data_IF_357205839400
#
_entry.id   IF_357205839400
#
_cell.length_a   1.000
_cell.length_b   1.000
_cell.length_c   1.000
_cell.angle_alpha   90.00
_cell.angle_beta   90.00
_cell.angle_gamma   90.00
#
_symmetry.space_group_name_H-M   'P 1'
#
loop_
_entity.id
_entity.type
_entity.pdbx_description
1 polymer ?
#
# COMPACT_ATOMS: atom_id res chain seq x y z
N UNK A 1 0.70 63.15 4.84
CA UNK A 1 0.39 64.16 5.90
C UNK A 1 -1.07 64.05 5.76
N UNK A 2 -1.39 63.53 7.52
CA UNK A 2 -3.28 64.00 8.04
C UNK A 2 -4.20 63.22 7.35
N UNK A 3 -4.92 62.43 7.71
CA UNK A 3 -5.49 62.44 9.25
C UNK A 3 -5.95 61.07 9.47
N UNK A 4 -5.59 60.65 10.27
CA UNK A 4 -6.44 59.45 10.98
C UNK A 4 -7.96 60.24 11.29
N UNK A 5 -9.01 59.65 11.26
CA UNK A 5 -10.39 58.88 11.72
C UNK A 5 -11.35 58.32 12.24
N UNK A 6 -10.41 57.28 13.32
CA UNK A 6 -11.51 58.01 14.35
C UNK A 6 -12.61 56.66 14.47
N UNK A 7 -11.95 55.81 15.81
CA UNK A 7 -12.54 54.64 16.22
C UNK A 7 -14.01 54.97 17.07
N UNK A 8 -14.94 54.34 16.31
CA UNK A 8 -16.12 54.77 17.42
C UNK A 8 -17.06 53.45 17.50
N UNK A 9 -17.20 53.28 18.71
CA UNK A 9 -18.29 52.50 19.51
C UNK A 9 -18.29 50.82 19.21
N UNK A 10 -18.33 50.07 20.31
CA UNK A 10 -19.15 50.13 22.33
C UNK A 10 -18.75 48.99 22.18
N UNK A 11 -18.37 48.94 23.66
CA UNK A 11 -18.56 47.69 24.92
C UNK A 11 -19.83 47.32 24.61
N UNK A 12 -20.35 46.11 24.71
CA UNK A 12 -21.31 45.73 25.18
C UNK A 12 -20.58 43.84 26.38
N UNK A 13 -21.22 44.04 27.46
CA UNK A 13 -20.43 43.08 28.18
C UNK A 13 -22.12 41.88 27.80
N UNK A 14 -21.51 40.48 27.70
CA UNK A 14 -22.30 39.56 28.77
C UNK A 14 -21.79 38.39 29.13
N UNK A 15 -21.86 38.44 30.40
CA UNK A 15 -21.14 37.72 31.26
C UNK A 15 -22.63 36.25 30.83
N UNK A 16 -22.18 35.44 31.30
CA UNK A 16 -22.59 33.99 32.00
C UNK A 16 -22.04 33.32 32.00
N UNK A 17 -22.12 32.45 33.27
CA UNK A 17 -21.35 31.32 33.94
C UNK A 17 -21.43 29.99 33.54
N UNK A 18 -20.81 28.87 33.11
CA UNK A 18 -21.31 27.91 33.62
C UNK A 18 -19.86 26.86 33.77
N UNK A 19 -19.51 26.48 35.33
CA UNK A 19 -17.98 25.72 35.90
C UNK A 19 -19.05 24.45 35.02
N UNK A 20 -18.12 23.58 34.79
CA UNK A 20 -18.47 22.02 35.17
C UNK A 20 -17.26 21.17 34.53
N UNK A 21 -16.58 20.46 35.72
CA UNK A 21 -15.27 19.84 35.57
C UNK A 21 -15.27 18.85 34.41
N UNK A 22 -15.01 18.44 33.27
CA UNK A 22 -13.84 17.38 32.64
C UNK A 22 -13.29 16.59 33.38
N UNK A 23 -12.90 15.64 34.19
CA UNK A 23 -14.09 14.32 34.01
C UNK A 23 -13.42 13.61 32.67
N UNK A 24 -12.17 12.69 32.67
CA UNK A 24 -11.99 11.35 32.12
C UNK A 24 -12.51 11.02 30.82
N UNK A 25 -11.22 10.19 30.13
CA UNK A 25 -10.53 9.34 29.25
C UNK A 25 -9.80 10.01 28.47
N UNK A 26 -8.69 8.97 27.96
CA UNK A 26 -8.23 7.51 28.05
C UNK A 26 -7.13 7.95 27.31
N UNK A 27 -6.33 6.47 27.47
CA UNK A 27 -5.17 5.92 26.90
C UNK A 27 -5.72 5.99 25.22
N UNK A 28 -4.35 5.76 24.57
CA UNK A 28 -4.66 5.57 22.84
C UNK A 28 -4.91 6.69 22.21
N UNK A 29 -3.66 7.17 21.78
CA UNK A 29 -3.44 7.86 20.90
C UNK A 29 -2.35 6.86 20.29
N UNK A 30 -2.22 5.65 19.60
CA UNK A 30 -1.91 5.13 18.55
C UNK A 30 -1.82 5.78 17.47
N UNK A 31 -0.85 7.08 17.13
CA UNK A 31 -0.58 8.05 15.87
C UNK A 31 -0.56 6.33 14.78
N UNK A 32 -1.81 6.06 14.36
CA UNK A 32 -1.96 5.23 13.00
C UNK A 32 -1.69 5.77 12.22
N UNK A 33 -0.15 5.45 11.80
CA UNK A 33 0.49 6.41 10.79
C UNK A 33 -0.70 6.31 9.41
N UNK A 34 -1.51 7.49 8.96
CA UNK A 34 -1.94 7.58 7.81
C UNK A 34 -0.73 7.28 6.73
N UNK A 35 -0.09 6.53 6.49
CA UNK A 35 1.14 5.56 5.19
C UNK A 35 -0.65 5.74 4.60
N UNK A 36 -1.48 6.34 3.82
CA UNK A 36 -2.11 6.55 2.60
C UNK A 36 -1.10 6.21 1.91
N UNK A 37 -1.17 5.37 1.60
CA UNK A 37 -0.64 4.32 0.17
C UNK A 37 -0.95 5.53 -0.86
N UNK A 38 0.01 6.08 -1.52
CA UNK A 38 -0.51 6.90 -2.96
C UNK A 38 -0.92 5.67 -3.70
N UNK A 39 -2.06 6.06 -4.49
CA UNK A 39 -2.83 5.10 -5.44
C UNK A 39 -1.57 4.81 -6.75
N UNK A 40 -0.85 3.66 -5.98
CA UNK A 40 -0.25 2.73 -7.18
C UNK A 40 -1.04 2.68 -8.63
N UNK A 41 -0.92 2.95 -10.20
CA UNK A 41 -1.55 2.23 -10.49
C UNK A 41 -1.70 0.58 -10.68
N UNK A 42 -2.66 0.21 -10.76
CA UNK A 42 -2.70 -1.26 -10.78
C UNK A 42 -1.81 -1.96 -11.67
N UNK A 43 -1.00 -2.96 -10.99
CA UNK A 43 -0.18 -3.38 -11.80
C UNK A 43 -0.11 -4.06 -13.44
N UNK A 44 -0.17 -4.09 -14.46
CA UNK A 44 -0.47 -4.52 -15.94
C UNK A 44 -0.68 -6.11 -15.37
N UNK A 45 0.48 -7.02 -14.83
CA UNK A 45 0.88 -8.20 -15.01
C UNK A 45 1.09 -8.41 -13.48
N UNK A 46 0.18 -9.48 -12.64
CA UNK A 46 0.48 -9.97 -11.05
C UNK A 46 1.32 -11.25 -11.10
N UNK A 47 2.20 -11.27 -10.68
CA UNK A 47 3.62 -12.83 -10.41
C UNK A 47 3.04 -13.19 -9.01
N UNK A 48 2.77 -14.66 -8.98
CA UNK A 48 3.02 -15.00 -7.94
C UNK A 48 4.54 -16.21 -7.89
N UNK A 49 5.15 -15.82 -6.88
CA UNK A 49 6.47 -16.58 -6.27
C UNK A 49 6.79 -17.30 -6.18
N UNK A 50 5.33 -17.93 -5.03
CA UNK A 50 5.58 -19.12 -4.49
C UNK A 50 5.99 -20.72 -5.52
N UNK A 51 5.51 -21.45 -4.79
CA UNK A 51 5.66 -23.05 -5.50
C UNK A 51 4.41 -23.25 -6.08
N UNK A 52 4.23 -23.90 -7.09
CA UNK A 52 3.43 -24.44 -7.96
C UNK A 52 2.04 -25.21 -7.33
N UNK A 53 2.71 -25.78 -6.32
CA UNK A 53 1.67 -25.91 -5.87
C UNK A 53 0.95 -25.31 -4.76
N UNK A 54 1.53 -24.32 -3.79
CA UNK A 54 0.67 -23.30 -3.13
C UNK A 54 0.13 -21.93 -4.23
N UNK A 55 0.35 -22.41 -5.53
CA UNK A 55 -0.34 -21.36 -6.33
C UNK A 55 -1.88 -22.19 -6.59
N UNK A 56 -1.47 -23.29 -6.58
CA UNK A 56 -2.71 -24.59 -7.17
C UNK A 56 -3.98 -24.14 -5.95
N UNK A 57 -3.11 -24.67 -4.56
CA UNK A 57 -3.98 -23.85 -3.25
C UNK A 57 -5.24 -23.13 -3.18
N UNK A 58 -4.54 -21.74 -3.86
CA UNK A 58 -4.96 -20.42 -4.27
C UNK A 58 -4.25 -19.27 -4.22
N UNK A 59 -4.63 -18.72 -5.08
CA UNK A 59 -3.73 -17.40 -6.14
C UNK A 59 -4.60 -16.04 -6.46
N UNK A 60 -4.02 -15.19 -6.89
CA UNK A 60 -4.82 -13.86 -6.62
C UNK A 60 -5.06 -14.27 -8.15
N UNK A 61 -6.77 -13.88 -8.83
CA UNK A 61 -6.97 -13.87 -9.89
C UNK A 61 -6.41 -13.27 -11.38
N UNK A 62 -5.75 -14.32 -12.22
CA UNK A 62 -5.07 -13.57 -13.36
C UNK A 62 -3.56 -13.38 -12.90
N UNK A 63 -3.06 -13.86 -12.08
CA UNK A 63 -1.63 -14.13 -11.47
C UNK A 63 -1.11 -15.09 -12.09
N UNK A 64 0.14 -14.56 -12.96
CA UNK A 64 1.05 -15.74 -12.80
C UNK A 64 1.99 -16.36 -11.96
N UNK A 65 2.54 -17.70 -12.03
CA UNK A 65 3.36 -18.30 -11.19
C UNK A 65 4.27 -18.68 -11.68
N UNK A 66 5.49 -17.88 -10.82
CA UNK A 66 6.96 -17.52 -11.20
C UNK A 66 7.61 -18.16 -9.96
N UNK A 67 8.09 -19.16 -9.62
CA UNK A 67 9.00 -19.60 -8.30
C UNK A 67 9.93 -19.36 -8.25
N UNK A 68 10.02 -18.14 -6.81
CA UNK A 68 11.57 -17.83 -6.86
C UNK A 68 12.85 -18.86 -6.26
N UNK A 69 12.33 -19.56 -5.72
CA UNK A 69 13.00 -20.82 -5.15
C UNK A 69 13.50 -21.82 -6.65
N UNK A 70 13.20 -21.47 -7.38
CA UNK A 70 13.28 -22.51 -8.45
C UNK A 70 14.73 -22.40 -9.74
N UNK A 71 15.13 -22.92 -10.04
CA UNK A 71 16.65 -22.71 -10.43
C UNK A 71 16.15 -21.83 -12.01
N UNK A 72 15.18 -22.06 -12.46
CA UNK A 72 14.64 -21.13 -13.54
C UNK A 72 13.85 -20.23 -13.29
N UNK A 73 14.08 -19.27 -12.49
CA UNK A 73 13.52 -17.87 -11.88
C UNK A 73 13.75 -17.05 -12.78
N UNK A 74 15.37 -17.12 -12.91
CA UNK A 74 16.24 -15.84 -14.25
C UNK A 74 15.69 -15.99 -15.60
N UNK A 75 15.38 -17.60 -16.26
CA UNK A 75 15.73 -17.22 -17.73
C UNK A 75 13.89 -17.09 -17.78
N UNK A 76 12.55 -17.78 -16.47
CA UNK A 76 11.11 -17.04 -16.49
C UNK A 76 11.03 -15.47 -16.88
N UNK A 77 11.93 -14.97 -15.96
CA UNK A 77 11.80 -13.13 -15.53
C UNK A 77 12.48 -12.72 -17.15
N UNK A 78 13.73 -13.53 -17.59
CA UNK A 78 13.48 -13.02 -18.73
C UNK A 78 13.12 -13.22 -20.00
N UNK A 79 11.94 -13.83 -20.01
CA UNK A 79 11.20 -13.93 -21.28
C UNK A 79 10.05 -12.78 -20.89
N UNK A 80 9.96 -12.38 -19.78
CA UNK A 80 8.82 -11.54 -19.50
C UNK A 80 9.09 -9.55 -20.41
N UNK A 81 8.13 -9.26 -20.70
CA UNK A 81 8.15 -7.71 -21.55
C UNK A 81 8.20 -6.97 -20.36
N UNK A 82 9.42 -6.27 -20.39
CA UNK A 82 9.88 -4.98 -19.62
C UNK A 82 9.31 -3.83 -19.76
N UNK A 83 8.47 -3.51 -20.61
CA UNK A 83 7.51 -2.53 -20.56
C UNK A 83 5.93 -2.79 -19.85
N UNK A 84 5.75 -3.40 -19.43
CA UNK A 84 4.71 -3.70 -17.94
C UNK A 84 5.34 -3.61 -17.08
N UNK A 85 4.20 -3.04 -16.35
CA UNK A 85 4.33 -2.82 -14.64
C UNK A 85 3.76 -4.19 -14.22
N UNK A 86 5.07 -4.89 -13.28
CA UNK A 86 4.44 -5.61 -12.32
C UNK A 86 4.53 -6.11 -11.16
N UNK A 87 2.98 -6.53 -10.71
CA UNK A 87 3.05 -6.60 -8.84
C UNK A 87 3.25 -8.10 -8.68
N UNK A 88 4.49 -8.06 -7.61
CA UNK A 88 4.52 -9.52 -7.25
C UNK A 88 4.63 -9.27 -5.78
N UNK A 89 3.95 -10.59 -6.10
CA UNK A 89 3.46 -11.22 -4.01
C UNK A 89 4.06 -12.65 -3.94
N UNK A 90 3.90 -12.76 -2.17
CA UNK A 90 3.98 -14.01 -2.32
C UNK A 90 3.26 -14.75 -0.95
N UNK A 91 3.37 -15.80 0.12
CA UNK A 91 2.66 -16.13 0.94
C UNK A 91 2.15 -14.87 2.10
N UNK A 92 3.96 -14.17 2.22
CA UNK A 92 3.89 -13.31 3.70
C UNK A 92 4.91 -12.06 3.36
N UNK A 93 5.30 -11.83 1.84
CA UNK A 93 6.37 -10.63 2.06
C UNK A 93 8.07 -10.98 1.29
N UNK A 94 8.55 -12.13 2.20
CA UNK A 94 9.49 -12.28 2.37
C UNK A 94 10.29 -12.71 1.03
N UNK A 95 9.29 -13.42 -0.10
CA UNK A 95 10.03 -14.01 -1.45
C UNK A 95 9.70 -13.21 -2.12
N UNK A 96 8.36 -12.61 -2.11
CA UNK A 96 8.49 -11.39 -3.21
C UNK A 96 9.17 -10.05 -2.93
N UNK A 97 9.67 -9.74 -2.23
CA UNK A 97 10.55 -8.76 -1.87
C UNK A 97 12.33 -9.28 -2.47
N UNK A 98 12.84 -10.98 -2.31
CA UNK A 98 13.60 -11.19 -3.24
C UNK A 98 13.52 -11.07 -4.80
N UNK A 99 12.54 -11.81 -5.30
CA UNK A 99 12.15 -11.95 -6.74
C UNK A 99 12.34 -9.82 -7.30
N UNK A 100 11.52 -9.15 -6.61
CA UNK A 100 11.62 -8.27 -6.70
C UNK A 100 13.43 -7.40 -7.18
N UNK A 101 14.20 -7.26 -6.23
CA UNK A 101 15.26 -7.55 -6.10
C UNK A 101 16.17 -8.12 -7.81
N UNK A 102 15.42 -9.25 -7.69
CA UNK A 102 16.20 -10.30 -8.91
C UNK A 102 15.64 -9.46 -10.42
N UNK A 103 14.18 -8.97 -10.16
CA UNK A 103 13.73 -8.18 -11.54
C UNK A 103 14.61 -7.12 -11.57
N UNK A 104 14.92 -6.18 -10.52
CA UNK A 104 15.46 -4.81 -10.74
C UNK A 104 16.87 -4.82 -11.22
N UNK A 105 17.50 -5.72 -10.40
CA UNK A 105 18.51 -6.25 -11.40
C UNK A 105 18.86 -6.92 -12.63
N UNK A 106 17.85 -7.43 -13.54
CA UNK A 106 17.73 -7.68 -14.64
C UNK A 106 16.93 -7.13 -15.47
N UNK A 107 17.03 -5.53 -14.48
CA UNK A 107 16.08 -4.18 -15.32
C UNK A 107 14.96 -3.97 -15.91
N UNK A 108 14.29 -4.19 -14.96
CA UNK A 108 12.79 -4.41 -14.77
C UNK A 108 12.91 -3.00 -13.89
N UNK A 109 12.07 -1.69 -14.45
CA UNK A 109 12.00 -0.22 -14.03
C UNK A 109 10.89 -0.27 -13.47
N UNK A 110 9.29 -1.13 -13.65
CA UNK A 110 8.26 -0.77 -12.70
C UNK A 110 8.24 -2.07 -12.43
N UNK A 111 8.62 -2.44 -11.30
CA UNK A 111 8.30 -3.64 -10.68
C UNK A 111 8.26 -3.13 -8.90
N UNK A 112 6.74 -3.83 -8.20
CA UNK A 112 6.42 -3.86 -6.74
C UNK A 112 6.03 -4.68 -6.08
N UNK A 113 6.52 -4.60 -4.73
CA UNK A 113 6.43 -5.29 -4.01
C UNK A 113 4.92 -5.53 -3.13
N UNK A 114 3.90 -6.25 -3.66
CA UNK A 114 2.74 -6.88 -3.10
C UNK A 114 2.71 -6.90 -1.72
N UNK A 115 3.37 -7.87 -1.58
CA UNK A 115 3.90 -8.28 0.37
C UNK A 115 3.33 -9.96 0.03
N UNK A 116 2.30 -10.18 1.45
CA UNK A 116 1.52 -11.43 1.02
C UNK A 116 0.41 -11.55 0.21
N UNK A 117 0.00 -12.43 0.18
CA UNK A 117 -1.37 -13.32 -0.81
C UNK A 117 -2.61 -12.12 -0.06
N UNK A 118 -2.93 -11.76 1.09
CA UNK A 118 -3.79 -11.23 1.36
C UNK A 118 -3.87 -10.00 1.54
N UNK A 119 -2.99 -9.40 1.45
CA UNK A 119 -2.39 -8.10 1.82
C UNK A 119 -2.53 -7.89 0.03
N UNK A 120 -2.25 -8.40 -0.89
CA UNK A 120 -1.75 -8.14 -1.80
C UNK A 120 -3.29 -8.27 -2.79
N UNK A 121 -4.05 -9.06 -2.52
CA UNK A 121 -5.56 -9.28 -2.38
C UNK A 121 -5.94 -7.88 -2.29
N UNK A 122 -6.16 -7.53 -0.84
CA UNK A 122 -6.72 -6.50 -0.63
C UNK A 122 -6.30 -5.24 -1.16
N UNK A 123 -5.34 -5.09 -1.68
CA UNK A 123 -4.67 -3.94 -2.54
C UNK A 123 -5.22 -3.95 -3.88
N UNK A 124 -5.01 -4.92 -4.64
CA UNK A 124 -5.58 -5.08 -6.17
C UNK A 124 -7.28 -4.77 -6.01
N UNK A 125 -7.66 -5.09 -4.77
CA UNK A 125 -9.10 -5.52 -4.97
C UNK A 125 -9.59 -6.95 -5.70
N UNK A 126 -8.96 -8.03 -6.00
CA UNK A 126 -9.04 -8.62 -6.68
C UNK A 126 -9.04 -9.89 -6.02
N UNK A 127 -9.78 -11.32 -6.23
CA UNK A 127 -10.24 -12.08 -5.16
C UNK A 127 -9.76 -13.49 -5.30
N UNK A 128 -9.42 -14.01 -4.06
CA UNK A 128 -8.29 -15.08 -4.00
C UNK A 128 -9.30 -16.80 -4.76
N UNK A 129 -8.07 -17.06 -5.86
CA UNK A 129 -9.23 -17.92 -6.57
C UNK A 129 -8.04 -19.47 -6.51
N UNK A 130 -8.98 -20.48 -6.73
CA UNK A 130 -8.32 -22.28 -6.57
C UNK A 130 -8.23 -22.69 -8.22
N UNK A 131 -7.50 -23.17 -8.90
CA UNK A 131 -7.45 -23.79 -9.87
C UNK A 131 -7.89 -25.54 -9.67
#
# INVERSE_FOLDING_TARGET
>A
MSTLSRRTLATLVVSTAAAVTLSACGADESSSGDAASEPMAAPNVIIDVRTPEEFAEGHIEGAVNIDVSSDSFGEAIAALDMTNSYGVYCRSGNRSAQAVARMEEAGFTDVHDLGGLKDAAETLGLEIVTT
#
